data_IF_485256591857
#
_entry.id   IF_485256591857
#
_cell.length_a   1.000
_cell.length_b   1.000
_cell.length_c   1.000
_cell.angle_alpha   90.00
_cell.angle_beta   90.00
_cell.angle_gamma   90.00
#
_symmetry.space_group_name_H-M   'P 1'
#
loop_
_entity.id
_entity.type
_entity.pdbx_description
1 polymer ?
#
# COMPACT_ATOMS: atom_id res chain seq x y z
N UNK A 1 -21.49 -2.60 11.07
CA UNK A 1 -19.81 -3.19 10.45
C UNK A 1 -20.07 -3.07 8.97
N UNK A 2 -21.29 -3.76 8.18
CA UNK A 2 -21.20 -3.28 6.66
C UNK A 2 -21.87 -1.86 6.12
N UNK A 3 -22.51 -1.47 7.08
CA UNK A 3 -22.92 0.37 6.39
C UNK A 3 -21.75 1.20 6.73
N UNK A 4 -20.47 0.83 7.71
CA UNK A 4 -19.62 1.71 8.05
C UNK A 4 -18.96 1.29 6.72
N UNK A 5 -18.14 -0.04 6.26
CA UNK A 5 -17.51 -0.64 5.00
C UNK A 5 -17.93 0.43 4.08
N UNK A 6 -19.29 -0.25 4.05
CA UNK A 6 -19.88 0.60 2.18
C UNK A 6 -19.78 2.01 2.46
N UNK A 7 -19.79 2.92 3.52
CA UNK A 7 -19.88 4.32 3.81
C UNK A 7 -18.38 4.66 3.17
N UNK A 8 -17.22 3.76 3.59
CA UNK A 8 -15.42 4.41 3.14
C UNK A 8 -15.11 3.80 2.48
N UNK A 9 -15.99 2.51 1.34
CA UNK A 9 -15.13 2.63 0.37
C UNK A 9 -15.82 3.31 -0.46
N UNK A 10 -16.74 3.97 -0.47
CA UNK A 10 -17.44 5.11 -1.26
C UNK A 10 -17.13 6.54 -0.35
N UNK A 11 -16.33 6.95 0.79
CA UNK A 11 -15.79 8.24 0.59
C UNK A 11 -14.21 8.60 0.58
N UNK A 12 -13.60 6.91 0.46
CA UNK A 12 -12.58 6.89 0.31
C UNK A 12 -11.97 6.67 -1.53
N UNK A 13 -13.36 5.92 -2.19
CA UNK A 13 -13.04 5.46 -3.63
C UNK A 13 -11.91 4.20 -3.38
N UNK A 14 -12.37 3.55 -2.62
CA UNK A 14 -11.48 2.70 -2.12
C UNK A 14 -12.86 1.19 -2.50
N UNK A 15 -11.60 0.18 -2.88
CA UNK A 15 -12.03 -1.53 -3.22
C UNK A 15 -13.12 -1.87 -1.98
N UNK A 16 -13.74 -2.48 -1.86
CA UNK A 16 -14.14 -3.22 -0.69
C UNK A 16 -12.89 -4.15 -0.34
N UNK A 17 -12.70 -5.36 -1.56
CA UNK A 17 -11.85 -6.38 -1.50
C UNK A 17 -10.84 -5.56 -0.55
N UNK A 18 -10.19 -4.57 -0.74
CA UNK A 18 -8.91 -3.97 0.01
C UNK A 18 -9.18 -3.63 1.24
N UNK A 19 -10.43 -3.55 1.66
CA UNK A 19 -11.17 -3.14 3.09
C UNK A 19 -11.25 -4.42 3.49
N UNK A 20 -11.78 -5.49 2.95
CA UNK A 20 -11.85 -6.52 3.76
C UNK A 20 -10.48 -7.18 3.58
N UNK A 21 -9.75 -7.64 2.91
CA UNK A 21 -8.63 -7.67 3.65
C UNK A 21 -7.74 -6.93 4.31
N UNK A 22 -8.01 -6.02 4.56
CA UNK A 22 -7.12 -5.00 5.70
C UNK A 22 -7.92 -5.59 6.71
N UNK A 23 -9.50 -5.87 6.77
CA UNK A 23 -10.29 -6.15 7.93
C UNK A 23 -9.46 -7.10 8.81
N UNK A 24 -9.21 -8.53 7.75
CA UNK A 24 -9.08 -9.50 8.24
C UNK A 24 -7.76 -9.61 8.70
N UNK A 25 -6.70 -8.60 8.57
CA UNK A 25 -4.73 -9.11 8.54
C UNK A 25 -5.12 -8.24 9.51
N UNK A 26 -5.99 -7.19 10.06
CA UNK A 26 -5.59 -6.30 10.94
C UNK A 26 -6.19 -7.29 12.35
N UNK A 27 -5.09 -7.53 12.69
CA UNK A 27 -5.59 -7.95 14.11
C UNK A 27 -5.21 -7.31 15.15
N UNK A 28 -5.81 -7.33 16.68
CA UNK A 28 -5.89 -6.85 17.60
C UNK A 28 -4.61 -6.57 18.35
N UNK A 29 -3.46 -6.31 17.41
CA UNK A 29 -2.10 -6.40 18.50
C UNK A 29 -1.53 -5.05 17.32
N UNK A 30 -0.39 -4.50 17.69
CA UNK A 30 0.14 -3.80 17.22
C UNK A 30 1.10 -3.87 15.76
N UNK A 31 0.39 -3.21 14.95
CA UNK A 31 0.91 -3.84 13.43
C UNK A 31 2.66 -2.80 13.39
N UNK A 32 3.30 -3.38 12.84
CA UNK A 32 4.63 -2.71 12.40
C UNK A 32 4.67 -2.03 10.93
N UNK A 33 5.43 -1.49 11.17
CA UNK A 33 5.48 -0.19 9.94
C UNK A 33 6.02 -1.11 8.42
N UNK A 34 6.65 -2.34 8.50
CA UNK A 34 6.77 -3.42 7.29
C UNK A 34 5.33 -3.80 7.03
N UNK A 35 4.77 -4.41 7.91
CA UNK A 35 3.34 -4.74 7.92
C UNK A 35 2.39 -4.14 7.34
N UNK A 36 2.52 -2.70 7.82
CA UNK A 36 1.50 -1.65 7.57
C UNK A 36 1.59 -1.38 5.37
N UNK A 37 3.07 -1.20 5.77
CA UNK A 37 3.67 -0.74 4.29
C UNK A 37 3.13 -2.37 3.02
N UNK A 38 3.41 -3.56 3.46
CA UNK A 38 2.95 -4.91 2.89
C UNK A 38 1.30 -4.78 2.69
N UNK A 39 0.88 -4.81 3.77
CA UNK A 39 -0.93 -4.83 3.65
C UNK A 39 -1.00 -3.46 2.18
N UNK A 40 -0.77 -2.53 2.31
CA UNK A 40 -0.86 -1.50 1.51
C UNK A 40 -0.30 -1.81 -0.06
N UNK A 41 0.59 -2.42 -0.41
CA UNK A 41 1.01 -3.23 -1.45
C UNK A 41 0.04 -4.26 -2.05
N UNK A 42 -0.85 -4.85 -1.17
CA UNK A 42 -1.77 -5.72 -1.83
C UNK A 42 -3.07 -5.15 -1.95
N UNK A 43 -3.60 -3.70 -1.75
CA UNK A 43 -4.52 -2.79 -2.33
C UNK A 43 -4.91 -3.30 -3.85
N UNK A 44 -6.22 -3.97 -4.03
CA UNK A 44 -6.52 -3.93 -5.38
C UNK A 44 -6.75 -3.10 -6.21
N UNK A 45 -6.28 -1.74 -6.03
CA UNK A 45 -6.30 -0.23 -6.95
C UNK A 45 -4.42 -0.21 -7.25
N UNK A 46 -3.94 -1.12 -6.48
CA UNK A 46 -2.71 -1.81 -7.55
C UNK A 46 -2.91 -2.90 -8.74
N UNK A 47 -3.91 -3.40 -8.93
CA UNK A 47 -4.01 -4.73 -9.61
C UNK A 47 -3.28 -4.68 -11.14
N UNK A 48 -3.76 -3.47 -11.49
CA UNK A 48 -3.45 -2.73 -12.90
C UNK A 48 -2.12 -2.53 -13.23
N UNK A 49 -1.30 -2.37 -12.16
CA UNK A 49 0.40 -2.24 -12.50
C UNK A 49 1.02 -3.67 -13.20
N UNK A 50 1.93 -3.57 -13.49
CA UNK A 50 2.95 -4.51 -14.05
C UNK A 50 4.10 -4.47 -13.93
N UNK A 51 4.75 -5.49 -13.62
CA UNK A 51 6.02 -5.70 -14.47
C UNK A 51 6.97 -5.45 -15.25
N UNK A 52 7.79 -4.76 -15.46
CA UNK A 52 8.27 -4.47 -17.36
C UNK A 52 10.00 -5.02 -17.46
N UNK A 53 9.89 -5.39 -18.20
CA UNK A 53 11.51 -6.16 -18.13
C UNK A 53 12.78 -4.90 -18.23
N UNK A 54 12.10 -3.58 -18.68
CA UNK A 54 12.56 -2.53 -18.86
C UNK A 54 13.22 -1.51 -17.63
N UNK A 55 12.50 -2.03 -16.76
CA UNK A 55 12.30 -1.16 -15.34
C UNK A 55 13.13 -2.17 -14.30
N UNK A 56 12.98 -3.58 -14.98
CA UNK A 56 14.04 -4.06 -13.50
C UNK A 56 15.51 -4.20 -12.73
N UNK A 57 15.96 -3.52 -13.66
CA UNK A 57 17.51 -3.02 -13.28
C UNK A 57 17.17 -1.44 -12.14
N UNK A 58 16.37 -0.81 -12.35
CA UNK A 58 16.44 0.28 -11.63
C UNK A 58 15.45 -0.13 -10.19
N UNK A 59 14.50 -0.77 -11.00
CA UNK A 59 14.25 -1.30 -9.54
C UNK A 59 14.18 -1.92 -8.32
N UNK A 60 15.57 -2.72 -8.95
CA UNK A 60 16.03 -3.62 -8.04
C UNK A 60 17.13 -2.64 -7.22
N UNK A 61 17.70 -1.60 -8.01
CA UNK A 61 18.83 -0.26 -7.03
C UNK A 61 17.59 0.37 -6.40
N UNK A 62 16.18 0.25 -6.69
CA UNK A 62 15.31 1.00 -5.45
C UNK A 62 15.11 0.29 -4.46
N UNK A 63 14.86 -1.31 -4.99
CA UNK A 63 15.08 -2.36 -3.88
C UNK A 63 16.15 -1.88 -2.44
N UNK A 64 17.60 -2.20 -3.09
CA UNK A 64 18.63 -2.17 -2.11
C UNK A 64 18.62 -0.71 -1.42
N UNK A 65 18.01 0.39 -2.56
CA UNK A 65 19.16 1.75 -1.26
C UNK A 65 17.59 2.26 -0.89
N UNK A 66 16.79 1.86 -1.30
CA UNK A 66 15.63 3.07 -0.84
C UNK A 66 14.95 1.97 -0.27
N UNK A 67 14.45 0.74 0.59
CA UNK A 67 13.95 0.38 0.92
C UNK A 67 14.65 0.48 2.24
N UNK A 68 13.50 0.79 3.44
CA UNK A 68 14.20 0.66 4.92
C UNK A 68 13.63 -0.75 5.57
N UNK A 69 12.37 -0.93 4.84
CA UNK A 69 12.09 -2.05 5.59
C UNK A 69 11.73 -3.17 4.49
N UNK A 70 11.51 -4.69 5.09
CA UNK A 70 11.46 -5.94 3.98
C UNK A 70 10.64 -6.04 2.86
N UNK A 71 10.79 -5.88 1.70
CA UNK A 71 9.82 -6.35 0.55
C UNK A 71 9.51 -7.74 0.83
N UNK A 72 8.11 -8.06 0.75
CA UNK A 72 7.87 -9.63 0.71
C UNK A 72 7.49 -9.70 -0.49
N UNK A 73 8.45 -10.24 -1.65
CA UNK A 73 7.41 -10.62 -2.82
C UNK A 73 8.57 -10.17 -3.95
N UNK A 74 9.85 -9.85 -3.49
CA UNK A 74 11.04 -9.11 -4.38
C UNK A 74 10.29 -7.87 -5.34
N UNK A 75 11.15 -7.83 -6.43
CA UNK A 75 11.15 -7.27 -7.49
C UNK A 75 10.11 -7.78 -8.95
N UNK A 76 9.71 -9.10 -8.65
CA UNK A 76 9.26 -9.61 -9.97
C UNK A 76 8.27 -9.68 -10.42
N UNK A 77 7.28 -9.06 -9.04
CA UNK A 77 5.63 -9.16 -8.87
C UNK A 77 5.40 -8.10 -8.89
N UNK A 78 4.29 -7.67 -9.14
CA UNK A 78 3.34 -6.27 -8.42
C UNK A 78 3.66 -6.23 -7.46
N UNK A 79 3.45 -6.82 -6.32
CA UNK A 79 2.97 -6.43 -4.84
C UNK A 79 4.34 -5.76 -4.48
N UNK A 80 5.54 -6.83 -5.17
CA UNK A 80 6.94 -6.16 -4.09
C UNK A 80 7.13 -4.81 -5.20
N UNK A 81 6.91 -4.95 -6.22
CA UNK A 81 6.79 -3.74 -6.81
C UNK A 81 6.38 -2.55 -6.24
N UNK A 82 4.96 -2.89 -6.07
CA UNK A 82 4.36 -1.52 -5.16
C UNK A 82 4.57 -1.29 -3.98
N UNK A 83 5.41 -1.76 -3.11
CA UNK A 83 5.77 -1.73 -2.18
C UNK A 83 7.27 -1.12 -2.13
N UNK A 84 7.85 -1.31 -3.39
CA UNK A 84 9.33 -0.77 -3.56
C UNK A 84 9.15 0.77 -3.70
N UNK A 85 7.80 0.88 -4.66
CA UNK A 85 7.28 2.40 -4.89
C UNK A 85 6.96 3.03 -3.55
N UNK A 86 6.23 2.40 -2.89
CA UNK A 86 5.91 3.16 -1.79
C UNK A 86 6.85 3.69 -0.79
N UNK A 87 8.08 2.24 -0.51
CA UNK A 87 9.02 2.81 0.13
C UNK A 87 10.10 4.13 -0.05
N UNK A 88 10.38 4.38 -1.87
CA UNK A 88 11.12 5.01 -2.90
C UNK A 88 9.82 6.55 -2.42
N UNK A 89 8.83 6.14 -2.87
CA UNK A 89 8.06 7.84 -2.61
C UNK A 89 8.16 8.20 -0.99
N UNK A 90 8.36 7.72 -0.21
CA UNK A 90 8.63 8.26 0.82
C UNK A 90 10.21 8.81 1.27
N UNK A 91 10.80 8.05 0.46
CA UNK A 91 12.49 8.27 0.68
C UNK A 91 12.83 9.36 -0.46
N UNK A 92 11.54 9.86 -1.13
CA UNK A 92 11.71 10.83 -1.79
C UNK A 92 13.27 10.64 -3.18
N UNK A 93 12.88 9.16 -3.54
CA UNK A 93 13.47 8.56 -4.75
C UNK A 93 13.54 9.37 -6.02
N UNK A 94 14.77 9.91 -6.70
CA UNK A 94 14.69 9.84 -7.67
C UNK A 94 14.15 8.61 -9.00
N UNK A 95 13.31 8.89 -10.22
CA UNK A 95 13.13 7.74 -11.16
C UNK A 95 13.94 8.06 -12.31
N UNK A 96 13.78 7.47 -13.09
CA UNK A 96 14.67 7.27 -13.87
C UNK A 96 14.19 6.80 -15.62
N UNK A 97 13.10 5.71 -15.29
CA UNK A 97 12.73 5.17 -16.68
C UNK A 97 11.30 5.71 -16.22
N UNK A 98 10.69 5.82 -17.43
CA UNK A 98 9.30 6.72 -17.59
C UNK A 98 8.29 5.70 -17.29
N UNK A 99 8.42 4.10 -17.15
CA UNK A 99 7.69 3.33 -17.25
C UNK A 99 7.29 3.49 -15.42
N UNK A 100 8.63 3.72 -14.51
CA UNK A 100 8.20 4.03 -13.28
C UNK A 100 7.60 4.96 -12.83
N UNK A 101 8.07 6.18 -13.62
CA UNK A 101 7.86 7.57 -13.35
C UNK A 101 6.22 7.85 -13.43
N UNK A 102 5.70 6.73 -14.54
CA UNK A 102 4.42 6.36 -14.73
C UNK A 102 3.72 5.98 -13.26
N UNK A 103 3.90 4.94 -13.22
CA UNK A 103 3.37 3.92 -11.75
C UNK A 103 3.49 4.71 -10.77
N UNK A 104 4.92 5.24 -10.05
CA UNK A 104 5.41 5.96 -9.01
C UNK A 104 3.97 7.27 -9.24
N UNK A 105 3.45 7.99 -10.09
CA UNK A 105 1.93 8.53 -10.17
C UNK A 105 1.26 8.32 -9.72
N UNK A 106 1.11 6.99 -10.02
CA UNK A 106 -0.35 5.93 -9.92
C UNK A 106 -0.28 5.32 -8.60
N UNK A 107 0.79 5.10 -7.71
CA UNK A 107 1.20 5.07 -6.67
C UNK A 107 0.07 6.16 -5.55
N UNK A 108 1.15 6.97 -5.82
CA UNK A 108 1.03 8.39 -5.23
C UNK A 108 -0.28 8.65 -4.96
N UNK A 109 -1.08 8.80 -5.89
CA UNK A 109 -2.33 9.05 -5.95
C UNK A 109 -3.32 8.28 -5.29
N UNK A 110 -3.16 7.13 -5.45
CA UNK A 110 -3.77 5.66 -4.11
C UNK A 110 -3.43 5.69 -2.93
N UNK A 111 -2.11 5.63 -2.94
CA UNK A 111 -1.77 5.24 -1.43
C UNK A 111 -1.62 6.07 -0.48
N UNK A 112 -1.58 7.52 -0.20
CA UNK A 112 -2.32 8.24 0.37
C UNK A 112 -3.43 8.05 0.53
N UNK A 113 -4.64 7.88 -0.18
CA UNK A 113 -6.21 7.66 0.23
C UNK A 113 -6.42 6.25 1.20
N UNK A 114 -5.53 5.46 0.89
CA UNK A 114 -5.18 4.16 1.39
C UNK A 114 -5.29 4.10 2.68
N UNK A 115 -3.58 4.95 2.87
CA UNK A 115 -3.40 4.98 4.40
C UNK A 115 -4.25 5.83 5.05
N UNK A 116 -5.01 6.85 4.39
CA UNK A 116 -5.96 7.58 5.45
C UNK A 116 -6.91 6.97 5.47
N UNK A 117 -7.54 5.72 4.58
CA UNK A 117 -8.81 5.11 5.22
C UNK A 117 -8.48 3.72 6.20
N UNK A 118 -7.29 3.82 5.74
CA UNK A 118 -6.27 2.57 6.87
C UNK A 118 -6.11 3.06 8.14
N UNK A 119 -6.03 4.52 8.73
CA UNK A 119 -5.44 5.46 9.81
C UNK A 119 -6.84 5.71 10.46
N UNK A 120 -8.03 5.68 9.60
CA UNK A 120 -9.58 5.96 10.03
C UNK A 120 -10.23 4.31 10.37
N UNK A 121 -10.24 3.38 9.73
CA UNK A 121 -10.51 1.54 10.27
C UNK A 121 -9.77 2.01 11.71
N UNK A 122 -8.85 2.05 11.75
CA UNK A 122 -7.74 1.71 13.56
C UNK A 122 -8.59 2.33 14.35
N UNK A 123 -8.62 3.94 13.97
CA UNK A 123 -8.93 5.12 15.11
C UNK A 123 -10.42 4.61 15.44
N UNK A 124 -11.27 4.32 14.43
CA UNK A 124 -12.73 3.63 15.01
C UNK A 124 -12.86 2.56 15.90
N UNK A 125 -12.14 1.94 15.60
CA UNK A 125 -11.94 0.50 15.95
C UNK A 125 -11.52 0.96 17.62
N UNK A 126 -10.43 1.42 17.26
CA UNK A 126 -9.39 1.84 19.28
C UNK A 126 -10.51 2.66 19.86
N UNK A 127 -11.50 3.64 19.22
CA UNK A 127 -12.61 3.99 20.13
C UNK A 127 -13.82 2.97 20.17
N UNK A 128 -14.19 2.28 19.74
CA UNK A 128 -15.22 0.99 19.66
C UNK A 128 -14.51 0.32 20.84
N UNK A 129 -13.29 -0.16 21.12
CA UNK A 129 -12.57 -1.11 22.48
C UNK A 129 -12.58 0.14 23.34
N UNK A 130 -12.49 1.31 23.51
CA UNK A 130 -12.29 2.29 24.50
C UNK A 130 -14.13 3.12 25.18
N UNK A 131 -15.00 2.56 24.48
CA UNK A 131 -16.19 2.58 24.85
C UNK A 131 -17.28 1.42 25.27
N UNK A 132 -16.18 0.28 25.31
CA UNK A 132 -16.66 -1.04 26.03
C UNK A 132 -16.79 -1.31 27.38
#
# INVERSE_FOLDING_TARGET
>A
MYDTILSFSSHYYINYVTIETINERLSNRYMSEAELIELASLADEFSQLKVRDDELDELDLLYNNQCRVPVKGGVENVHGKTNILIQAYISRAQLHSFSLVSDMSYVNQNVVRLIRALFEVVLKRSWATLSS
#
